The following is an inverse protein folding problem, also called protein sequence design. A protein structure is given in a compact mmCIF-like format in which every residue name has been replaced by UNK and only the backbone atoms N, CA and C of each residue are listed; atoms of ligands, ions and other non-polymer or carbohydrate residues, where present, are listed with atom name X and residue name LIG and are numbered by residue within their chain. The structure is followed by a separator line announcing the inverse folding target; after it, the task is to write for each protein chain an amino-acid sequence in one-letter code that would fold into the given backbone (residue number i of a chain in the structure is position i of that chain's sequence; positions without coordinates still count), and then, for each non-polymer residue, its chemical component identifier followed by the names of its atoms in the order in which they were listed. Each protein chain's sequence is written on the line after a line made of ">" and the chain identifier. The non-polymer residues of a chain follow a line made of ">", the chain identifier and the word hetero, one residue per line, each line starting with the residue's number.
data_IF_251348173001
#
_entry.id   IF_251348173001
#
_cell.length_a   1.000
_cell.length_b   1.000
_cell.length_c   1.000
_cell.angle_alpha   90.00
_cell.angle_beta   90.00
_cell.angle_gamma   90.00
#
_symmetry.space_group_name_H-M   'P 1'
#
loop_
_entity.id
_entity.type
_entity.pdbx_description
1 polymer ?
#
# COMPACT_ATOMS: atom_id res chain seq x y z
N UNK A 1 6.15 -5.64 5.83
CA UNK A 1 5.86 -4.44 5.90
C UNK A 1 5.24 -3.65 4.92
N UNK A 2 4.31 -2.71 5.03
CA UNK A 2 4.18 -1.79 3.71
C UNK A 2 4.92 -0.61 2.74
N UNK A 3 5.15 -0.29 1.88
CA UNK A 3 6.45 0.97 1.90
C UNK A 3 5.39 1.91 1.55
N UNK A 4 4.86 2.44 2.83
CA UNK A 4 3.97 3.74 2.84
C UNK A 4 4.64 5.30 1.51
N UNK A 5 5.66 5.06 1.59
CA UNK A 5 6.95 6.23 0.76
C UNK A 5 6.12 5.72 -0.30
N UNK A 6 6.45 4.73 -0.96
CA UNK A 6 6.26 4.44 -2.66
C UNK A 6 4.49 4.19 -2.72
N UNK A 7 3.63 4.16 -1.76
CA UNK A 7 2.67 4.30 -1.95
C UNK A 7 1.83 5.78 -2.32
N UNK A 8 2.91 6.20 -1.26
CA UNK A 8 2.23 7.90 -1.74
C UNK A 8 2.65 8.58 -2.96
N UNK A 9 3.81 8.06 -3.35
CA UNK A 9 4.25 8.77 -4.68
C UNK A 9 3.70 8.30 -6.03
N UNK A 10 3.14 6.90 -5.97
CA UNK A 10 1.94 6.42 -6.89
C UNK A 10 1.29 6.87 -6.80
N UNK A 11 0.54 7.19 -5.76
CA UNK A 11 -0.87 8.16 -5.53
C UNK A 11 -0.39 9.79 -6.49
N UNK A 12 0.88 10.49 -6.12
CA UNK A 12 1.11 11.15 -6.43
C UNK A 12 1.12 11.49 -8.49
N UNK A 13 2.14 10.37 -8.49
CA UNK A 13 2.09 9.99 -10.25
C UNK A 13 0.67 9.88 -10.61
N UNK A 14 -0.29 9.05 -10.38
CA UNK A 14 -1.12 8.56 -11.13
C UNK A 14 -2.08 9.72 -10.30
N UNK A 15 -2.07 10.95 -9.62
CA UNK A 15 -2.93 11.88 -9.82
C UNK A 15 -4.16 11.35 -8.68
N UNK A 16 -3.94 10.81 -8.06
CA UNK A 16 -5.00 9.44 -6.94
C UNK A 16 -4.81 10.53 -5.52
N UNK A 17 -6.05 11.19 -5.05
CA UNK A 17 -6.11 11.65 -3.22
C UNK A 17 -5.75 10.60 -2.55
N UNK A 18 -5.62 10.48 -1.39
CA UNK A 18 -6.03 9.64 -0.52
C UNK A 18 -7.60 9.31 -0.34
N UNK A 19 -8.53 10.13 -0.51
CA UNK A 19 -9.94 10.26 -0.64
C UNK A 19 -9.95 9.56 -1.60
N UNK A 20 -9.94 9.48 -2.86
CA UNK A 20 -10.09 8.59 -4.03
C UNK A 20 -9.23 7.37 -3.75
N UNK A 21 -8.61 7.21 -3.39
CA UNK A 21 -7.80 5.79 -3.22
C UNK A 21 -8.40 4.63 -1.96
N UNK A 22 -9.17 5.82 -1.06
CA UNK A 22 -9.81 4.94 0.27
C UNK A 22 -11.57 4.66 -0.36
N UNK A 23 -11.71 5.47 -1.65
CA UNK A 23 -12.87 5.53 -2.40
C UNK A 23 -13.21 3.98 -3.36
N UNK A 24 -12.03 3.62 -4.19
CA UNK A 24 -11.50 2.37 -5.07
C UNK A 24 -11.25 1.24 -4.42
N UNK A 25 -10.92 1.89 -3.23
CA UNK A 25 -10.53 0.50 -2.42
C UNK A 25 -11.66 -0.27 -1.59
N UNK A 26 -12.35 -1.28 -1.95
CA UNK A 26 -13.23 -1.32 -1.42
C UNK A 26 -13.46 -2.11 -0.05
N UNK A 27 -12.96 -1.42 1.36
CA UNK A 27 -12.57 -1.23 2.54
C UNK A 27 -13.39 0.10 2.96
N UNK A 28 -12.96 -0.17 4.07
CA UNK A 28 -13.57 0.89 5.13
C UNK A 28 -12.63 2.04 5.11
N UNK A 29 -13.01 3.32 4.81
CA UNK A 29 -12.35 4.60 4.30
C UNK A 29 -11.21 4.66 5.59
N UNK A 30 -11.19 4.62 7.12
CA UNK A 30 -10.69 4.68 8.12
C UNK A 30 -9.08 3.91 8.18
N UNK A 31 -9.84 2.76 7.63
CA UNK A 31 -8.47 1.36 7.56
C UNK A 31 -7.58 2.07 6.42
N UNK A 32 -7.79 2.38 5.56
CA UNK A 32 -6.62 2.80 4.26
C UNK A 32 -5.96 4.35 4.97
N UNK A 33 -6.75 4.97 5.30
CA UNK A 33 -6.34 6.17 6.06
C UNK A 33 -5.32 5.40 7.15
N UNK A 34 -5.74 5.28 7.89
CA UNK A 34 -5.00 4.51 9.00
C UNK A 34 -3.33 4.44 8.46
N UNK A 35 -3.02 3.23 7.49
CA UNK A 35 -2.52 3.15 6.83
C UNK A 35 -1.56 3.74 6.27
N UNK A 36 -2.02 4.52 5.28
CA UNK A 36 -1.33 5.58 5.02
C UNK A 36 -0.77 6.86 5.91
N UNK A 37 -1.14 6.72 6.79
CA UNK A 37 -0.47 7.65 7.61
C UNK A 37 0.41 6.81 8.85
N UNK A 38 0.92 5.56 8.47
CA UNK A 38 1.67 4.58 9.19
C UNK A 38 1.19 4.89 10.33
N UNK A 39 0.08 4.44 11.39
CA UNK A 39 -0.34 4.27 12.66
C UNK A 39 -0.50 2.58 12.09
N UNK A 40 -1.31 1.82 10.88
CA UNK A 40 -1.10 0.53 10.97
C UNK A 40 0.11 0.28 10.25
N UNK A 41 1.27 -0.54 10.52
CA UNK A 41 2.43 -0.93 9.91
C UNK A 41 2.09 -2.39 9.48
N UNK A 42 1.37 -3.26 9.47
CA UNK A 42 0.92 -4.15 9.08
C UNK A 42 -0.23 -4.55 9.13
N UNK A 43 -1.35 -4.03 7.90
CA UNK A 43 -2.68 -4.27 7.35
C UNK A 43 -2.64 -5.93 6.81
N UNK A 44 -3.82 -6.01 7.04
CA UNK A 44 -4.34 -7.51 7.16
C UNK A 44 -4.39 -7.37 5.61
N UNK A 45 -3.97 -8.48 5.00
CA UNK A 45 -3.91 -8.58 3.62
C UNK A 45 -4.93 -8.21 2.72
N UNK A 46 -6.21 -8.43 2.92
CA UNK A 46 -7.27 -7.76 2.30
C UNK A 46 -6.96 -5.84 2.20
N UNK A 47 -6.42 -5.12 2.71
CA UNK A 47 -6.04 -4.04 2.48
C UNK A 47 -4.93 -3.62 1.62
N UNK A 48 -4.01 -4.63 1.63
CA UNK A 48 -2.68 -4.49 0.74
C UNK A 48 -3.14 -4.90 -0.52
N UNK A 49 -4.21 -5.77 -0.76
CA UNK A 49 -4.58 -6.18 -2.31
C UNK A 49 -5.81 -4.96 -2.67
N UNK A 50 -6.16 -4.59 -1.96
CA UNK A 50 -7.25 -3.13 -2.49
C UNK A 50 -6.47 -2.12 -2.69
N UNK A 51 -5.51 -1.66 -2.06
CA UNK A 51 -4.64 -0.53 -2.23
C UNK A 51 -3.52 -1.07 -3.37
N UNK A 52 -3.08 -2.38 -4.16
CA UNK A 52 -2.59 -2.54 -4.88
C UNK A 52 -3.12 -2.63 -6.76
N UNK A 53 -4.55 -3.28 -6.28
CA UNK A 53 -5.46 -2.28 -7.37
C UNK A 53 -6.09 -1.32 -7.44
N UNK A 54 -6.35 -0.61 -6.25
CA UNK A 54 -6.62 0.38 -6.65
C UNK A 54 -5.52 1.58 -7.21
N UNK A 55 -4.07 1.10 -7.18
CA UNK A 55 -3.22 1.80 -7.71
C UNK A 55 -2.57 0.74 -8.97
N UNK A 56 -2.94 -0.39 -9.23
CA UNK A 56 -2.54 -0.47 -10.89
C UNK A 56 -1.27 -1.14 -10.83
N UNK A 57 -1.16 -1.81 -9.25
CA UNK A 57 0.36 -2.65 -9.48
C UNK A 57 0.57 -3.34 -9.04
N UNK A 58 1.44 -4.74 -8.46
CA UNK A 58 1.64 -5.62 -8.37
C UNK A 58 1.66 -5.46 -6.17
N UNK A 59 1.25 -6.31 -5.64
CA UNK A 59 1.97 -6.46 -4.41
C UNK A 59 2.97 -5.90 -3.70
N UNK A 60 4.04 -6.68 -4.31
CA UNK A 60 5.33 -6.93 -4.48
C UNK A 60 5.81 -5.51 -4.63
N UNK A 61 5.44 -4.15 -5.47
CA UNK A 61 5.72 -2.76 -5.37
C UNK A 61 6.03 -1.93 -4.28
N UNK A 62 4.93 -2.57 -3.09
CA UNK A 62 4.31 -1.61 -2.11
C UNK A 62 4.55 -1.97 -1.17
N UNK A 63 5.16 -3.76 -1.34
CA UNK A 63 5.82 -4.47 0.29
C UNK A 63 7.15 -3.47 0.31
N UNK A 64 7.91 -3.79 1.64
CA UNK A 64 9.22 -3.78 1.73
C UNK A 64 9.20 -5.55 1.87
N UNK A 65 10.30 -5.79 0.85
CA UNK A 65 10.96 -6.95 0.48
C UNK A 65 12.40 -7.19 1.59
N UNK A 66 12.39 -7.77 2.72
CA UNK A 66 13.11 -7.92 3.58
C UNK A 66 14.37 -8.61 2.68
N UNK A 67 15.75 -7.58 2.16
CA UNK A 67 16.54 -8.33 1.55
C UNK A 67 17.49 -9.17 2.30
N UNK A 68 17.14 -9.84 3.65
CA UNK A 68 18.07 -10.28 4.40
C UNK A 68 17.46 -11.78 3.45
N UNK A 69 16.99 -12.46 2.58
CA UNK A 69 16.42 -13.61 2.14
C UNK A 69 17.63 -13.86 0.84
N UNK A 70 18.82 -13.02 0.70
CA UNK A 70 19.65 -13.91 -0.80
C UNK A 70 20.97 -14.17 0.04
N UNK A 71 21.55 -14.73 0.68
CA UNK A 71 22.58 -15.79 0.54
C UNK A 71 22.72 -17.24 0.95
N UNK A 72 22.15 -18.02 -0.40
CA UNK A 72 22.95 -19.26 -0.78
C UNK A 72 23.64 -19.17 -1.88
N UNK A 73 25.11 -18.90 -1.78
CA UNK A 73 26.23 -18.69 -2.81
C UNK A 73 27.52 -19.46 -2.26
#
# INVERSE_FOLDING_TARGET
>A
MLNIKKIKDLMYTKKITMYRLAKICNVTKSRVIRVLNGTTKNPHIDIVISIAKALEVTIDEIVIKDLSESKEG
#
